data_IF_485099534464
#
_entry.id   IF_485099534464
#
_cell.length_a   1.000
_cell.length_b   1.000
_cell.length_c   1.000
_cell.angle_alpha   90.00
_cell.angle_beta   90.00
_cell.angle_gamma   90.00
#
_symmetry.space_group_name_H-M   'P 1'
#
loop_
_entity.id
_entity.type
_entity.pdbx_description
1 polymer ?
#
# COMPACT_ATOMS: atom_id res chain seq x y z
N UNK A 1 -36.85 -33.81 61.72
CA UNK A 1 -37.08 -34.28 60.26
C UNK A 1 -37.91 -32.56 59.52
N UNK A 2 -37.32 -32.16 58.42
CA UNK A 2 -37.98 -31.99 57.18
C UNK A 2 -38.79 -31.12 57.30
N UNK A 3 -38.51 -29.72 56.45
CA UNK A 3 -37.61 -29.64 55.05
C UNK A 3 -38.52 -27.80 54.77
N UNK A 4 -37.72 -27.12 54.55
CA UNK A 4 -37.52 -25.76 53.72
C UNK A 4 -37.75 -26.23 52.25
N UNK A 5 -38.07 -25.60 51.62
CA UNK A 5 -38.02 -26.02 50.14
C UNK A 5 -36.82 -24.95 49.84
N UNK A 6 -35.33 -25.34 49.00
CA UNK A 6 -34.40 -24.79 48.38
C UNK A 6 -34.88 -24.43 47.37
N UNK A 7 -34.51 -23.15 47.39
CA UNK A 7 -34.72 -21.72 46.02
C UNK A 7 -33.31 -22.43 45.92
N UNK A 8 -32.59 -22.44 44.47
CA UNK A 8 -31.41 -21.85 43.81
C UNK A 8 -31.35 -22.46 42.19
N UNK A 9 -30.92 -21.30 41.49
CA UNK A 9 -29.93 -21.10 40.47
C UNK A 9 -30.85 -21.82 39.37
N UNK A 10 -31.46 -21.44 38.37
CA UNK A 10 -31.71 -21.70 36.67
C UNK A 10 -29.62 -21.10 36.52
N UNK A 11 -29.39 -22.17 35.62
CA UNK A 11 -28.02 -22.17 35.22
C UNK A 11 -27.89 -21.00 34.03
N UNK A 12 -27.17 -20.60 34.10
CA UNK A 12 -26.71 -18.58 33.34
C UNK A 12 -25.57 -19.44 32.39
N UNK A 13 -26.18 -19.40 31.09
CA UNK A 13 -24.91 -19.61 30.01
C UNK A 13 -23.56 -18.73 30.24
N UNK A 14 -23.05 -18.95 29.97
CA UNK A 14 -21.37 -17.99 29.67
C UNK A 14 -22.08 -16.95 27.97
N UNK A 15 -21.55 -15.59 28.27
CA UNK A 15 -21.63 -15.39 27.05
C UNK A 15 -20.43 -15.29 26.02
N UNK A 16 -20.68 -15.83 24.96
CA UNK A 16 -19.86 -15.84 23.50
C UNK A 16 -19.66 -14.52 23.72
N UNK A 17 -17.96 -14.50 23.32
CA UNK A 17 -17.23 -13.15 22.99
C UNK A 17 -17.68 -12.86 21.26
N UNK A 18 -18.81 -12.19 21.29
CA UNK A 18 -18.52 -11.31 19.42
C UNK A 18 -17.13 -10.63 19.59
N UNK A 19 -16.56 -11.89 18.64
CA UNK A 19 -15.03 -10.80 18.01
C UNK A 19 -15.11 -9.69 17.55
N UNK A 20 -15.00 -9.10 18.46
CA UNK A 20 -14.59 -7.52 17.39
C UNK A 20 -13.75 -7.39 16.73
N UNK A 21 -13.68 -6.60 15.43
CA UNK A 21 -12.49 -6.94 14.46
C UNK A 21 -11.75 -6.48 15.49
N UNK A 22 -10.21 -7.03 14.80
CA UNK A 22 -9.25 -6.54 15.10
C UNK A 22 -8.38 -4.70 15.04
N UNK A 23 -8.63 -4.12 15.97
CA UNK A 23 -8.27 -2.51 15.81
C UNK A 23 -6.96 -3.11 15.37
N UNK A 24 -5.98 -1.78 14.72
CA UNK A 24 -4.91 -2.42 14.21
C UNK A 24 -3.71 -1.97 15.08
N UNK A 25 -3.44 -3.35 15.38
CA UNK A 25 -2.38 -3.22 16.49
C UNK A 25 -1.09 -2.24 16.42
N UNK A 26 -0.80 -1.15 17.30
CA UNK A 26 0.46 -0.13 16.20
C UNK A 26 1.52 -0.65 16.41
N UNK A 27 2.15 -1.18 15.31
CA UNK A 27 3.13 -1.82 15.27
C UNK A 27 4.53 -1.36 16.14
N UNK A 28 5.28 -2.33 16.54
CA UNK A 28 6.97 -1.64 17.12
C UNK A 28 7.69 -0.88 16.36
N UNK A 29 8.16 0.16 17.06
CA UNK A 29 9.27 1.06 16.40
C UNK A 29 10.35 -0.34 15.14
N UNK A 30 10.53 -1.61 15.49
CA UNK A 30 11.53 -2.33 15.23
C UNK A 30 10.63 -3.00 13.82
N UNK A 31 9.48 -3.15 13.75
CA UNK A 31 8.51 -3.54 12.72
C UNK A 31 8.53 -2.32 11.70
N UNK A 32 8.23 -1.17 12.03
CA UNK A 32 8.62 -0.19 11.30
C UNK A 32 9.88 0.41 10.49
N UNK A 33 10.63 0.12 10.61
CA UNK A 33 12.03 0.10 10.17
C UNK A 33 12.07 -0.71 9.75
N UNK A 34 11.81 -2.32 10.04
CA UNK A 34 11.86 -2.93 8.80
C UNK A 34 11.06 -2.99 7.57
N UNK A 35 9.73 -2.15 7.50
CA UNK A 35 8.88 -2.43 6.77
C UNK A 35 9.47 -0.91 5.80
N UNK A 36 9.67 -0.23 5.94
CA UNK A 36 10.65 0.85 5.65
C UNK A 36 11.71 0.50 5.00
N UNK A 37 12.53 -0.21 5.34
CA UNK A 37 13.73 -0.95 4.79
C UNK A 37 13.06 -2.29 3.45
N UNK A 38 12.11 -2.97 3.92
CA UNK A 38 11.31 -3.30 2.67
C UNK A 38 10.94 -2.74 1.42
N UNK A 39 10.34 -1.41 1.65
CA UNK A 39 9.68 -0.85 0.98
C UNK A 39 10.74 -0.20 -0.15
N UNK A 40 11.70 0.38 0.90
CA UNK A 40 13.00 0.96 -0.48
C UNK A 40 13.83 -0.32 -1.17
N UNK A 41 13.69 -1.31 -0.44
CA UNK A 41 14.66 -2.04 -1.25
C UNK A 41 13.69 -2.51 -2.55
N UNK A 42 12.52 -2.50 -2.43
CA UNK A 42 11.55 -3.01 -3.51
C UNK A 42 11.26 -1.74 -4.57
N UNK A 43 11.43 -0.58 -4.19
CA UNK A 43 11.39 0.40 -5.04
C UNK A 43 13.01 0.18 -6.07
N UNK A 44 13.97 0.25 -5.05
CA UNK A 44 15.24 0.14 -5.98
C UNK A 44 15.55 -0.62 -6.86
N UNK A 45 14.57 -1.81 -6.94
CA UNK A 45 14.79 -3.05 -7.55
C UNK A 45 13.75 -2.93 -8.75
N UNK A 46 12.58 -2.19 -8.25
CA UNK A 46 11.94 -1.27 -9.21
C UNK A 46 12.88 -0.75 -10.41
N UNK A 47 13.31 0.35 -9.88
CA UNK A 47 14.56 1.44 -10.58
C UNK A 47 15.54 0.93 -11.15
N UNK A 48 16.01 -0.31 -10.82
CA UNK A 48 17.08 -1.07 -11.61
C UNK A 48 16.43 -1.70 -13.16
N UNK A 49 15.10 -2.31 -12.35
CA UNK A 49 14.64 -2.77 -13.99
C UNK A 49 14.47 -2.35 -14.85
N UNK A 50 14.21 -0.65 -14.74
CA UNK A 50 13.60 0.25 -15.35
C UNK A 50 13.79 0.19 -16.94
N UNK A 51 15.38 0.32 -17.07
CA UNK A 51 15.73 0.33 -18.30
C UNK A 51 16.15 -1.52 -19.34
N UNK A 52 16.22 -2.40 -18.23
CA UNK A 52 16.42 -3.73 -18.64
C UNK A 52 15.20 -4.31 -19.18
N UNK A 53 14.34 -4.23 -18.06
CA UNK A 53 12.53 -4.48 -18.53
C UNK A 53 11.70 -3.72 -17.65
N UNK A 54 10.90 -3.13 -18.38
CA UNK A 54 9.81 -1.98 -18.12
C UNK A 54 8.67 -2.84 -17.69
N UNK A 55 8.53 -4.10 -18.50
CA UNK A 55 7.29 -4.84 -17.22
C UNK A 55 7.43 -5.15 -15.90
N UNK A 56 8.50 -5.10 -15.69
CA UNK A 56 9.26 -6.06 -14.72
C UNK A 56 9.08 -4.65 -13.81
N UNK A 57 9.03 -3.38 -13.71
CA UNK A 57 9.12 -2.25 -13.46
C UNK A 57 7.32 -2.09 -13.01
N UNK A 58 7.06 -2.12 -13.87
CA UNK A 58 5.54 -1.70 -13.73
C UNK A 58 4.77 -2.75 -12.50
N UNK A 59 5.63 -4.15 -13.26
CA UNK A 59 4.99 -4.91 -11.79
C UNK A 59 5.28 -4.69 -10.02
N UNK A 60 6.66 -4.41 -10.26
CA UNK A 60 7.19 -3.98 -9.22
C UNK A 60 6.36 -3.05 -8.37
N UNK A 61 6.10 -2.20 -9.45
CA UNK A 61 5.25 -0.87 -8.83
C UNK A 61 3.86 -1.43 -8.48
N UNK A 62 3.26 -1.82 -9.15
CA UNK A 62 1.63 -2.28 -8.58
C UNK A 62 2.16 -3.03 -7.25
N UNK A 63 3.25 -4.40 -7.04
CA UNK A 63 2.98 -4.88 -5.83
C UNK A 63 3.42 -3.54 -4.69
N UNK A 64 4.49 -2.60 -4.83
CA UNK A 64 5.08 -1.26 -3.82
C UNK A 64 3.11 -0.82 -3.46
N UNK A 65 2.25 -0.49 -4.42
CA UNK A 65 1.07 0.06 -4.31
C UNK A 65 -0.16 -0.81 -3.94
N UNK A 66 0.36 -2.27 -3.02
CA UNK A 66 -0.59 -3.31 -2.55
C UNK A 66 0.01 -3.46 -1.03
N UNK A 67 1.12 -3.00 -1.15
CA UNK A 67 1.97 -3.39 0.24
C UNK A 67 1.82 -2.57 0.89
N UNK A 68 2.40 -1.41 0.16
CA UNK A 68 2.58 -0.04 1.16
C UNK A 68 1.72 0.96 0.28
N UNK A 69 0.22 1.27 0.76
CA UNK A 69 -0.49 2.02 0.35
C UNK A 69 0.03 3.54 0.47
N UNK A 70 0.37 3.64 2.06
CA UNK A 70 0.78 4.88 2.70
C UNK A 70 1.86 4.98 2.92
N UNK A 71 3.01 4.02 2.15
CA UNK A 71 3.78 4.39 2.64
C UNK A 71 5.10 5.56 1.64
N UNK A 72 6.24 5.97 2.54
CA UNK A 72 6.85 7.72 2.19
C UNK A 72 7.15 7.52 0.55
N UNK A 73 7.00 6.34 0.13
CA UNK A 73 8.09 6.26 -1.50
C UNK A 73 7.05 6.39 -2.45
N UNK A 74 6.19 6.44 -2.63
CA UNK A 74 4.39 6.46 -3.11
C UNK A 74 4.36 7.07 -4.31
N UNK A 75 4.77 8.06 -4.44
CA UNK A 75 4.96 9.25 -5.49
C UNK A 75 6.38 9.32 -6.36
N UNK A 76 7.26 8.24 -5.93
CA UNK A 76 8.69 7.97 -6.99
C UNK A 76 7.85 6.78 -7.50
N UNK A 77 7.50 5.87 -6.43
CA UNK A 77 6.67 4.44 -7.37
C UNK A 77 5.68 4.98 -8.59
N UNK A 78 4.75 6.05 -8.57
CA UNK A 78 3.93 6.61 -9.67
C UNK A 78 5.02 7.08 -10.77
N UNK A 79 6.01 7.48 -10.67
CA UNK A 79 6.83 8.63 -11.48
C UNK A 79 7.32 7.12 -12.40
N UNK A 80 8.02 5.80 -11.96
CA UNK A 80 8.49 4.65 -12.29
C UNK A 80 7.74 4.13 -13.04
N UNK A 81 6.39 3.82 -12.56
CA UNK A 81 5.04 3.01 -13.27
C UNK A 81 4.98 4.08 -14.32
N UNK A 82 4.91 5.18 -14.26
CA UNK A 82 4.36 6.11 -15.63
C UNK A 82 5.42 6.17 -16.36
N UNK A 83 6.94 6.36 -15.84
CA UNK A 83 8.14 5.74 -17.08
C UNK A 83 7.78 4.37 -17.44
N UNK A 84 7.77 3.44 -17.13
CA UNK A 84 7.62 1.87 -17.30
C UNK A 84 6.56 1.94 -18.46
N UNK A 85 5.56 2.61 -17.96
CA UNK A 85 3.87 2.41 -18.94
C UNK A 85 4.76 3.40 -20.07
N UNK A 86 5.23 4.19 -20.71
CA UNK A 86 5.87 4.78 -21.36
C UNK A 86 6.23 3.54 -22.64
N UNK A 87 7.85 3.43 -21.83
CA UNK A 87 8.38 2.18 -22.15
C UNK A 87 7.87 1.44 -22.90
N UNK A 88 6.73 0.77 -21.95
CA UNK A 88 6.14 -0.76 -23.05
C UNK A 88 4.80 0.16 -23.84
N UNK A 89 4.96 1.46 -24.43
CA UNK A 89 3.89 1.57 -25.31
C UNK A 89 2.72 1.87 -25.31
N UNK A 90 2.41 1.78 -23.87
CA UNK A 90 1.24 1.97 -23.19
C UNK A 90 1.06 3.74 -22.71
N UNK A 91 0.74 4.33 -23.59
CA UNK A 91 0.63 6.14 -23.67
C UNK A 91 -0.51 6.36 -22.83
N UNK A 92 -1.35 5.99 -23.41
CA UNK A 92 -2.72 6.83 -23.14
C UNK A 92 -2.74 6.31 -21.34
N UNK A 93 -2.25 5.07 -20.87
CA UNK A 93 -2.72 4.70 -19.21
C UNK A 93 -1.21 5.73 -18.82
N UNK A 94 -0.03 5.95 -19.35
CA UNK A 94 1.05 7.03 -19.15
C UNK A 94 0.31 8.32 -18.70
N UNK A 95 -0.08 8.88 -20.11
CA UNK A 95 -1.01 9.93 -19.75
C UNK A 95 -2.17 10.13 -18.40
N UNK A 96 -2.73 9.05 -18.34
CA UNK A 96 -4.07 9.25 -17.75
C UNK A 96 -3.18 9.07 -15.80
N UNK A 97 -2.63 8.67 -15.77
CA UNK A 97 -1.72 8.55 -14.41
C UNK A 97 -0.69 9.58 -14.09
N UNK A 98 -0.33 9.93 -15.31
CA UNK A 98 0.43 11.77 -15.11
C UNK A 98 -0.78 12.73 -14.82
N UNK A 99 -1.82 12.60 -15.40
CA UNK A 99 -2.85 13.58 -15.08
C UNK A 99 -2.87 13.57 -13.82
N UNK A 100 -3.51 12.74 -13.05
CA UNK A 100 -3.82 11.65 -11.90
C UNK A 100 -2.85 12.55 -11.09
N UNK A 101 -1.56 12.48 -11.19
CA UNK A 101 -0.88 12.21 -10.47
C UNK A 101 -0.37 14.46 -10.12
N UNK A 102 -0.65 15.14 -11.20
CA UNK A 102 -0.44 16.53 -11.23
C UNK A 102 -1.66 16.67 -10.99
N UNK A 103 -2.78 16.56 -10.65
CA UNK A 103 -4.01 16.91 -9.76
C UNK A 103 -4.01 16.80 -8.53
N UNK A 104 -3.28 15.76 -7.46
CA UNK A 104 -3.19 15.49 -6.56
C UNK A 104 -1.54 15.98 -5.92
N UNK A 105 -0.80 15.89 -7.00
CA UNK A 105 0.37 16.44 -6.51
C UNK A 105 0.74 17.96 -7.67
N UNK A 106 -0.07 18.87 -7.23
CA UNK A 106 0.65 20.07 -8.51
C UNK A 106 1.88 20.56 -7.87
N UNK A 107 2.31 20.40 -6.85
CA UNK A 107 3.73 21.27 -6.52
C UNK A 107 4.79 19.94 -6.46
N UNK A 108 4.65 19.00 -7.04
CA UNK A 108 5.35 17.59 -6.78
C UNK A 108 6.83 18.54 -7.75
N UNK A 109 8.03 18.23 -7.34
CA UNK A 109 9.34 18.26 -8.12
C UNK A 109 9.37 17.41 -8.83
N UNK A 110 8.87 16.28 -9.06
CA UNK A 110 8.47 15.33 -9.71
C UNK A 110 8.05 16.02 -11.07
N UNK A 111 6.97 16.51 -11.19
CA UNK A 111 6.34 17.13 -12.42
C UNK A 111 7.12 17.58 -14.11
N UNK A 112 7.76 18.44 -13.74
CA UNK A 112 9.28 18.04 -14.31
C UNK A 112 9.80 17.36 -15.41
N UNK A 113 10.29 15.67 -15.06
CA UNK A 113 10.59 14.64 -14.83
C UNK A 113 9.28 14.32 -15.70
N UNK A 114 7.82 13.99 -15.28
CA UNK A 114 7.39 13.74 -15.81
C UNK A 114 6.82 14.08 -17.29
N UNK A 115 7.35 15.40 -17.29
CA UNK A 115 7.20 16.23 -18.96
C UNK A 115 8.07 15.66 -19.67
N UNK A 116 8.97 15.26 -19.59
CA UNK A 116 10.33 14.88 -20.08
C UNK A 116 9.72 13.23 -20.52
N UNK A 117 9.40 12.66 -19.79
CA UNK A 117 9.13 11.10 -20.04
C UNK A 117 8.08 11.18 -20.70
N UNK A 118 7.14 12.18 -20.42
CA UNK A 118 5.48 11.87 -21.87
C UNK A 118 6.41 12.57 -23.18
N UNK A 119 7.42 13.29 -23.34
CA UNK A 119 8.19 14.16 -24.12
C UNK A 119 7.02 15.53 -24.63
N UNK A 120 6.59 16.23 -23.60
CA UNK A 120 6.02 17.65 -23.57
C UNK A 120 6.76 18.52 -22.77
#
# INVERSE_FOLDING_TARGET
>A
MRSAPESVAIESLPPVPSARPPRPQASTPVDEAARERAETQLLDRAQQSLGADPATTLRLCEEHARGYPGGALGLEREVLAIDALVRLGRREEAERRAARFRERHPGSGYLPRLAVILGR
#
